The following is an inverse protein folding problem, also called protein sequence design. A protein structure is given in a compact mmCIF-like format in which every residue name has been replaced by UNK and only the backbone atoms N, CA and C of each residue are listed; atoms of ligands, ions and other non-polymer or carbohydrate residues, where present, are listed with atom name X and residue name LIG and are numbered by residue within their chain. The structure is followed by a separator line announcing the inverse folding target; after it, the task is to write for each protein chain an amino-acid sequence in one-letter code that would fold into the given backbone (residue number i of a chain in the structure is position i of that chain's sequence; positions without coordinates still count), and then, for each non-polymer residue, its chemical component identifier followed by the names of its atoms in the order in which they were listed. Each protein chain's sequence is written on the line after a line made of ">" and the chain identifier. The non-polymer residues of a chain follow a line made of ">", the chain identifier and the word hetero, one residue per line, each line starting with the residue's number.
data_IF_979998646382
#
_entry.id   IF_979998646382
#
_cell.length_a   1.000
_cell.length_b   1.000
_cell.length_c   1.000
_cell.angle_alpha   90.00
_cell.angle_beta   90.00
_cell.angle_gamma   90.00
#
_symmetry.space_group_name_H-M   'P 1'
#
loop_
_entity.id
_entity.type
_entity.pdbx_description
1 polymer ?
#
# COMPACT_ATOMS: atom_id res chain seq x y z
N UNK A 1 12.43 -2.19 -14.67
CA UNK A 1 12.11 -1.56 -13.52
C UNK A 1 11.74 -2.93 -12.61
N UNK A 2 12.06 -2.94 -10.94
CA UNK A 2 12.31 -4.12 -10.61
C UNK A 2 10.65 -3.90 -10.21
N UNK A 3 9.78 -5.26 -9.94
CA UNK A 3 8.64 -5.69 -10.05
C UNK A 3 8.40 -5.40 -9.09
N UNK A 4 6.17 -4.35 -8.97
CA UNK A 4 5.87 -3.90 -7.62
C UNK A 4 5.45 -5.25 -6.99
N UNK A 5 5.04 -5.21 -5.51
CA UNK A 5 4.29 -5.98 -4.31
C UNK A 5 2.85 -6.62 -5.09
N UNK A 6 2.42 -5.99 -6.32
CA UNK A 6 0.95 -7.03 -6.79
C UNK A 6 1.48 -8.01 -7.99
N UNK A 7 2.54 -7.01 -8.12
CA UNK A 7 3.33 -8.45 -9.35
C UNK A 7 3.57 -9.86 -8.70
N UNK A 8 4.70 -9.37 -7.22
CA UNK A 8 5.16 -10.18 -6.73
C UNK A 8 4.22 -11.80 -6.22
N UNK A 9 2.41 -10.89 -6.10
CA UNK A 9 1.62 -11.51 -4.85
C UNK A 9 1.27 -12.49 -6.61
N UNK A 10 0.95 -12.05 -7.69
CA UNK A 10 0.74 -12.85 -8.77
C UNK A 10 1.17 -13.74 -9.00
N UNK A 11 2.45 -13.77 -9.08
CA UNK A 11 3.30 -14.91 -9.13
C UNK A 11 3.58 -15.60 -8.20
N UNK A 12 3.88 -15.74 -7.01
CA UNK A 12 3.17 -16.42 -6.20
C UNK A 12 1.95 -17.29 -6.25
N UNK A 13 0.78 -16.57 -6.49
CA UNK A 13 -0.41 -17.77 -7.14
C UNK A 13 -0.23 -18.76 -8.32
N UNK A 14 0.85 -17.93 -8.67
CA UNK A 14 1.19 -18.90 -10.14
C UNK A 14 2.35 -20.37 -9.64
N UNK A 15 2.87 -19.92 -8.37
CA UNK A 15 3.80 -21.11 -8.17
C UNK A 15 3.43 -22.60 -8.01
N UNK A 16 2.07 -22.76 -7.70
CA UNK A 16 1.68 -24.48 -7.63
C UNK A 16 1.00 -24.67 -8.80
N UNK A 17 0.86 -23.96 -9.80
CA UNK A 17 0.06 -23.93 -11.12
C UNK A 17 1.64 -24.33 -11.93
N UNK A 18 2.79 -23.65 -12.15
CA UNK A 18 3.60 -23.69 -13.17
C UNK A 18 4.89 -24.69 -12.38
N UNK A 19 4.65 -25.12 -10.78
CA UNK A 19 5.45 -26.24 -10.68
C UNK A 19 5.76 -26.97 -11.77
N UNK A 20 7.00 -28.04 -11.76
CA UNK A 20 6.60 -28.81 -12.90
C UNK A 20 6.73 -28.98 -14.78
N UNK A 21 6.73 -27.83 -14.40
CA UNK A 21 7.19 -27.22 -16.26
C UNK A 21 8.59 -26.96 -16.31
N UNK A 22 8.88 -27.22 -17.53
CA UNK A 22 10.07 -27.15 -17.62
C UNK A 22 10.69 -25.86 -18.08
N UNK A 23 12.33 -25.83 -17.14
CA UNK A 23 13.09 -24.58 -17.90
C UNK A 23 13.25 -23.98 -18.91
N UNK A 24 12.79 -22.91 -19.12
CA UNK A 24 12.52 -22.01 -20.36
C UNK A 24 11.42 -22.16 -20.99
N UNK A 25 10.39 -22.54 -20.12
CA UNK A 25 8.90 -22.39 -20.18
C UNK A 25 7.90 -21.44 -19.91
N UNK A 26 7.64 -20.63 -21.13
CA UNK A 26 6.34 -19.52 -20.78
C UNK A 26 5.41 -19.28 -20.52
N UNK A 27 5.14 -18.66 -19.25
CA UNK A 27 3.58 -18.46 -18.87
C UNK A 27 3.27 -17.20 -18.92
N UNK A 28 1.49 -16.87 -18.85
CA UNK A 28 1.00 -15.51 -19.31
C UNK A 28 0.45 -15.26 -17.77
N UNK A 29 0.32 -14.48 -17.05
CA UNK A 29 -0.69 -14.51 -15.92
C UNK A 29 -2.19 -14.24 -16.12
N UNK A 30 -2.77 -14.90 -16.07
CA UNK A 30 -4.48 -14.93 -16.21
C UNK A 30 -4.76 -13.47 -16.27
N UNK A 31 -5.32 -13.16 -17.13
CA UNK A 31 -6.63 -12.05 -17.71
C UNK A 31 -5.64 -10.51 -17.86
N UNK A 32 -3.81 -10.80 -17.92
CA UNK A 32 -3.15 -9.93 -18.27
C UNK A 32 -2.16 -10.07 -19.34
N UNK A 33 -2.15 -9.20 -20.10
CA UNK A 33 -1.01 -9.22 -20.99
C UNK A 33 0.60 -9.02 -20.39
N UNK A 34 0.67 -9.63 -19.50
CA UNK A 34 2.04 -10.13 -18.46
C UNK A 34 2.65 -11.47 -18.77
N UNK A 35 4.20 -11.51 -19.09
CA UNK A 35 4.39 -13.43 -19.89
C UNK A 35 5.64 -13.17 -18.51
N UNK A 36 6.13 -14.06 -18.67
CA UNK A 36 7.13 -14.75 -17.53
C UNK A 36 7.82 -16.09 -18.07
N UNK A 37 9.38 -16.78 -18.05
CA UNK A 37 9.64 -17.05 -18.27
C UNK A 37 10.69 -17.75 -17.05
N UNK A 38 10.18 -19.60 -17.12
CA UNK A 38 10.97 -19.91 -16.14
C UNK A 38 12.07 -20.22 -16.30
N UNK A 39 13.24 -19.50 -15.45
CA UNK A 39 14.69 -19.84 -15.13
C UNK A 39 14.83 -21.14 -14.60
N UNK A 40 14.34 -21.66 -13.14
CA UNK A 40 14.65 -22.60 -12.41
C UNK A 40 13.50 -22.78 -11.29
N UNK A 41 12.95 -24.30 -11.60
CA UNK A 41 12.03 -24.65 -10.33
C UNK A 41 12.47 -25.62 -9.33
N UNK A 42 11.85 -26.20 -8.50
CA UNK A 42 12.18 -27.32 -7.72
C UNK A 42 10.23 -27.17 -6.91
N UNK A 43 9.85 -28.69 -7.42
CA UNK A 43 8.66 -29.21 -6.75
C UNK A 43 9.47 -30.54 -5.74
N UNK A 44 9.82 -30.43 -4.38
CA UNK A 44 10.22 -31.04 -3.06
C UNK A 44 9.57 -30.65 -1.98
N UNK A 45 10.37 -30.62 -0.96
CA UNK A 45 10.16 -30.21 0.33
C UNK A 45 9.59 -28.67 0.28
N UNK A 46 10.91 -27.81 -0.65
CA UNK A 46 10.80 -26.70 -0.71
C UNK A 46 10.41 -26.23 -2.13
N UNK A 47 9.01 -25.96 -1.96
CA UNK A 47 8.57 -25.29 -3.42
C UNK A 47 8.55 -23.99 -3.91
N UNK A 48 9.93 -23.81 -5.12
CA UNK A 48 10.20 -22.89 -5.63
C UNK A 48 10.24 -22.47 -6.96
N UNK A 49 10.10 -21.36 -7.47
CA UNK A 49 9.88 -20.77 -8.98
C UNK A 49 10.62 -19.68 -8.94
N UNK A 50 11.94 -19.77 -9.92
CA UNK A 50 12.44 -18.73 -10.59
C UNK A 50 11.89 -18.18 -11.45
N UNK A 51 11.53 -16.94 -11.93
CA UNK A 51 11.34 -16.04 -13.32
C UNK A 51 12.23 -14.87 -13.97
N UNK A 52 12.06 -15.03 -14.90
CA UNK A 52 12.32 -13.43 -15.52
C UNK A 52 10.85 -12.94 -16.45
N UNK A 53 10.46 -11.75 -16.72
CA UNK A 53 9.61 -11.02 -17.66
C UNK A 53 9.94 -11.26 -18.70
N UNK A 54 9.18 -11.77 -19.79
CA UNK A 54 9.61 -11.49 -21.25
C UNK A 54 8.45 -10.54 -21.57
N UNK A 55 8.35 -9.85 -23.36
CA UNK A 55 7.69 -9.29 -24.12
C UNK A 55 6.43 -10.16 -23.99
N UNK A 56 6.51 -10.99 -24.82
CA UNK A 56 5.29 -11.88 -25.33
C UNK A 56 5.16 -12.97 -25.06
N UNK A 57 3.74 -14.25 -25.25
CA UNK A 57 3.69 -15.51 -25.04
C UNK A 57 5.12 -16.32 -25.48
N UNK A 58 5.88 -15.84 -26.78
CA UNK A 58 6.78 -16.64 -27.15
C UNK A 58 8.37 -16.27 -26.76
N UNK A 59 8.47 -15.63 -25.51
CA UNK A 59 9.74 -15.44 -24.86
C UNK A 59 10.45 -14.52 -25.14
N UNK A 60 10.28 -13.32 -25.92
CA UNK A 60 10.93 -12.50 -26.92
C UNK A 60 11.56 -11.61 -25.80
N UNK A 61 12.52 -11.34 -25.91
CA UNK A 61 14.01 -10.07 -24.72
C UNK A 61 13.73 -10.39 -22.69
N UNK A 62 14.06 -12.18 -22.42
CA UNK A 62 13.91 -12.38 -21.18
C UNK A 62 15.23 -11.62 -20.41
N UNK A 63 14.37 -10.66 -19.65
CA UNK A 63 15.11 -9.78 -18.54
C UNK A 63 15.51 -10.08 -17.55
N UNK A 64 16.79 -11.01 -17.30
CA UNK A 64 17.75 -11.70 -16.53
C UNK A 64 17.96 -10.41 -15.18
N UNK A 65 17.92 -9.28 -15.68
CA UNK A 65 18.00 -8.47 -14.42
C UNK A 65 17.30 -8.21 -13.68
N UNK A 66 16.19 -8.66 -14.19
CA UNK A 66 14.92 -9.12 -13.39
C UNK A 66 14.41 -10.14 -12.65
N UNK A 67 15.61 -11.12 -12.44
CA UNK A 67 15.22 -12.69 -11.91
C UNK A 67 14.26 -12.47 -10.60
N UNK A 68 13.63 -13.08 -10.63
CA UNK A 68 12.59 -13.22 -9.43
C UNK A 68 12.32 -14.60 -9.00
N UNK A 69 12.68 -14.83 -7.66
CA UNK A 69 12.83 -16.02 -6.64
C UNK A 69 11.33 -15.52 -5.86
N UNK A 70 10.43 -17.10 -6.30
CA UNK A 70 8.96 -17.03 -5.22
C UNK A 70 9.11 -19.04 -4.03
N UNK A 71 8.96 -18.56 -3.87
CA UNK A 71 8.85 -19.94 -2.10
C UNK A 71 7.43 -19.93 -2.06
N UNK A 72 6.95 -20.91 -2.38
CA UNK A 72 5.37 -21.39 -1.33
C UNK A 72 5.68 -21.71 -0.29
N UNK A 73 4.86 -21.55 0.60
CA UNK A 73 4.88 -22.23 1.91
C UNK A 73 4.46 -23.91 1.68
N UNK A 74 4.92 -24.22 3.22
CA UNK A 74 4.64 -25.90 3.47
C UNK A 74 3.09 -26.05 3.71
N UNK A 75 2.31 -27.18 3.41
CA UNK A 75 1.56 -27.68 3.54
C UNK A 75 1.22 -27.86 5.05
N UNK A 76 0.24 -27.44 5.55
CA UNK A 76 0.12 -27.75 7.17
C UNK A 76 -0.74 -29.24 7.35
N UNK A 77 -0.37 -30.46 8.02
CA UNK A 77 -1.13 -31.11 8.06
C UNK A 77 -2.24 -30.86 8.89
N UNK A 78 -3.60 -30.73 9.06
CA UNK A 78 -4.89 -30.19 9.40
C UNK A 78 -5.35 -29.57 8.67
N UNK A 79 -5.16 -28.59 7.89
CA UNK A 79 -5.90 -27.40 7.19
C UNK A 79 -7.37 -28.41 5.97
N UNK A 80 -6.87 -29.53 6.10
CA UNK A 80 -7.73 -30.27 5.21
C UNK A 80 -9.11 -30.67 6.06
N UNK A 81 -8.97 -30.43 7.38
CA UNK A 81 -10.22 -30.78 8.34
C UNK A 81 -11.15 -30.04 8.58
N UNK A 82 -11.02 -28.39 8.03
CA UNK A 82 -12.21 -27.17 8.45
C UNK A 82 -13.20 -27.34 7.18
N UNK A 83 -13.29 -27.77 5.99
CA UNK A 83 -14.39 -27.95 5.34
C UNK A 83 -14.66 -29.05 4.42
N UNK A 84 -15.67 -29.82 4.69
CA UNK A 84 -15.74 -31.46 4.24
C UNK A 84 -16.72 -30.73 2.80
N UNK A 85 -17.54 -29.67 3.13
CA UNK A 85 -18.35 -29.19 2.03
C UNK A 85 -17.94 -28.03 1.15
N UNK A 86 -17.88 -27.86 -0.22
CA UNK A 86 -17.74 -26.85 -1.22
C UNK A 86 -16.04 -26.39 -0.77
N UNK A 87 -15.17 -26.82 -1.50
CA UNK A 87 -13.81 -26.44 -1.59
C UNK A 87 -13.15 -25.80 -2.43
N UNK A 88 -13.15 -24.45 -2.58
CA UNK A 88 -12.55 -23.17 -3.85
C UNK A 88 -11.69 -24.26 -4.35
N UNK A 89 -11.18 -23.25 -5.72
CA UNK A 89 -9.66 -23.70 -6.74
C UNK A 89 -8.72 -24.71 -6.54
N UNK A 90 -8.41 -24.42 -4.86
CA UNK A 90 -7.11 -24.92 -4.62
C UNK A 90 -7.04 -26.51 -4.35
N UNK A 91 -8.03 -27.53 -4.11
CA UNK A 91 -7.55 -28.49 -3.36
C UNK A 91 -8.26 -29.59 -3.95
N UNK A 92 -7.87 -29.45 -5.42
CA UNK A 92 -7.69 -30.61 -6.50
C UNK A 92 -6.62 -30.97 -7.08
N UNK A 93 -5.85 -31.58 -6.12
CA UNK A 93 -4.83 -32.82 -6.77
C UNK A 93 -4.23 -33.62 -5.96
N UNK A 94 -4.47 -34.82 -5.74
CA UNK A 94 -3.92 -35.85 -5.42
C UNK A 94 -3.19 -35.89 -3.66
N UNK A 95 -3.78 -36.98 -2.76
CA UNK A 95 -2.84 -37.37 -1.74
C UNK A 95 -1.53 -37.95 -1.83
N UNK A 96 -0.78 -37.62 -2.64
CA UNK A 96 0.34 -38.20 -2.85
C UNK A 96 1.73 -37.67 -3.28
N UNK A 97 1.32 -36.49 -2.60
CA UNK A 97 2.31 -35.29 -2.34
C UNK A 97 2.87 -35.58 -0.45
N UNK A 98 2.01 -36.14 0.47
CA UNK A 98 2.20 -36.19 1.72
C UNK A 98 3.08 -37.24 2.42
N UNK A 99 3.94 -37.65 1.69
CA UNK A 99 5.55 -38.07 2.48
C UNK A 99 6.44 -37.02 3.00
N UNK A 100 7.04 -36.00 2.10
CA UNK A 100 7.89 -34.82 1.86
C UNK A 100 7.17 -33.41 2.71
N UNK A 101 6.17 -33.00 2.62
CA UNK A 101 5.25 -32.35 3.48
C UNK A 101 5.06 -32.37 4.99
N UNK A 102 4.92 -33.64 5.23
CA UNK A 102 4.37 -33.75 6.24
C UNK A 102 5.73 -33.75 7.03
N UNK A 103 6.52 -34.67 6.22
CA UNK A 103 8.22 -34.63 6.89
C UNK A 103 8.63 -33.57 7.56
N UNK A 104 8.43 -32.25 6.20
CA UNK A 104 9.46 -31.17 7.15
C UNK A 104 8.52 -30.16 8.24
N UNK A 105 6.56 -30.49 8.16
CA UNK A 105 5.90 -30.47 8.78
C UNK A 105 6.26 -31.60 10.69
N UNK A 106 6.83 -32.46 10.08
CA UNK A 106 7.39 -33.36 11.43
C UNK A 106 8.74 -32.83 11.43
N UNK A 107 9.73 -32.65 11.00
CA UNK A 107 11.22 -32.23 11.28
C UNK A 107 11.29 -30.59 11.73
N UNK A 108 10.28 -30.05 11.60
CA UNK A 108 10.46 -28.56 12.39
C UNK A 108 9.64 -29.15 14.09
N UNK A 109 9.24 -30.51 14.00
CA UNK A 109 8.66 -30.57 15.47
C UNK A 109 7.44 -29.90 15.61
N UNK A 110 6.77 -30.59 16.34
CA UNK A 110 5.12 -30.13 16.60
C UNK A 110 5.30 -29.31 17.64
N UNK A 111 5.27 -28.37 17.42
CA UNK A 111 5.05 -26.70 17.66
C UNK A 111 6.37 -26.02 18.55
N UNK A 112 6.96 -26.04 17.58
CA UNK A 112 8.26 -24.76 17.43
C UNK A 112 9.50 -25.43 18.28
N UNK A 113 9.72 -26.49 17.50
CA UNK A 113 11.49 -26.77 18.81
C UNK A 113 11.98 -27.61 17.76
N UNK A 114 12.63 -26.97 16.77
CA UNK A 114 13.95 -26.66 16.30
C UNK A 114 14.66 -25.60 16.68
N UNK A 115 15.37 -26.15 18.21
CA UNK A 115 16.58 -25.29 18.22
C UNK A 115 17.35 -24.81 17.50
N UNK A 116 17.44 -23.25 16.73
CA UNK A 116 17.83 -22.66 15.54
C UNK A 116 16.87 -21.56 15.29
N UNK A 117 15.35 -21.41 14.96
CA UNK A 117 15.23 -20.79 14.33
C UNK A 117 14.51 -20.20 12.67
N UNK A 118 15.55 -21.18 12.36
CA UNK A 118 15.04 -21.17 10.66
C UNK A 118 14.47 -22.88 10.14
N UNK A 119 13.88 -22.96 9.56
CA UNK A 119 13.00 -23.98 9.24
C UNK A 119 14.28 -24.83 8.11
N UNK A 120 13.92 -26.07 7.71
CA UNK A 120 15.02 -26.63 7.17
C UNK A 120 14.96 -26.42 5.84
N UNK A 121 13.92 -25.41 4.97
CA UNK A 121 13.75 -25.10 3.56
C UNK A 121 14.80 -23.84 3.58
N UNK A 122 15.27 -23.16 4.89
CA UNK A 122 16.50 -22.48 4.35
C UNK A 122 17.35 -22.36 3.54
N UNK A 123 18.11 -23.70 4.01
CA UNK A 123 19.48 -24.48 3.14
C UNK A 123 18.87 -24.44 1.65
N UNK A 124 17.39 -25.00 1.60
CA UNK A 124 17.08 -25.39 0.12
C UNK A 124 16.63 -24.21 -1.00
N UNK A 125 16.51 -23.07 0.05
CA UNK A 125 16.33 -21.90 -0.75
C UNK A 125 17.73 -21.22 -0.83
N UNK A 126 18.69 -21.31 0.16
CA UNK A 126 20.01 -20.58 -0.36
C UNK A 126 20.80 -21.54 -1.31
N UNK A 127 20.39 -22.39 -1.57
CA UNK A 127 20.84 -23.63 -2.61
C UNK A 127 19.83 -22.93 -4.13
N UNK A 128 18.77 -22.87 -3.78
CA UNK A 128 17.97 -22.74 -5.37
C UNK A 128 17.97 -21.05 -5.38
N UNK A 129 18.77 -20.32 -4.50
CA UNK A 129 18.99 -18.76 -4.75
C UNK A 129 20.55 -19.13 -5.63
N UNK A 130 21.45 -19.74 -5.57
CA UNK A 130 22.79 -19.84 -5.97
C UNK A 130 23.08 -20.51 -7.22
N UNK A 131 21.86 -21.66 -7.62
CA UNK A 131 21.88 -21.96 -8.59
C UNK A 131 21.02 -21.79 -9.49
N UNK A 132 20.11 -20.89 -9.20
CA UNK A 132 19.11 -19.83 -10.06
C UNK A 132 20.32 -18.77 -10.71
N UNK A 133 21.08 -18.01 -10.00
CA UNK A 133 21.86 -17.00 -10.32
C UNK A 133 22.83 -17.47 -11.31
N UNK A 134 23.53 -18.77 -11.16
CA UNK A 134 24.25 -19.59 -11.79
C UNK A 134 23.45 -19.78 -13.18
N UNK A 135 21.94 -20.39 -13.63
CA UNK A 135 21.62 -20.61 -14.68
C UNK A 135 21.15 -18.80 -15.36
N UNK A 136 20.55 -18.47 -14.66
CA UNK A 136 20.78 -16.84 -15.30
C UNK A 136 21.94 -16.52 -15.79
N UNK A 137 23.24 -16.27 -14.82
CA UNK A 137 24.49 -16.10 -15.55
C UNK A 137 24.81 -16.61 -16.68
N UNK A 138 24.46 -17.71 -17.02
CA UNK A 138 24.88 -18.82 -18.29
C UNK A 138 23.99 -17.68 -19.48
N UNK A 139 22.78 -17.35 -19.06
CA UNK A 139 22.40 -16.21 -19.97
C UNK A 139 22.55 -15.01 -20.66
N UNK A 140 22.47 -14.41 -19.67
CA UNK A 140 23.09 -13.20 -19.41
C UNK A 140 24.08 -12.84 -18.01
N UNK A 141 25.46 -12.17 -18.49
CA UNK A 141 26.47 -12.49 -17.25
C UNK A 141 26.33 -10.82 -16.24
N UNK A 142 25.02 -10.51 -17.03
CA UNK A 142 24.98 -9.15 -15.75
C UNK A 142 23.86 -9.65 -15.03
N UNK A 143 23.02 -10.85 -14.82
CA UNK A 143 21.70 -11.24 -14.25
C UNK A 143 22.54 -11.15 -12.99
N UNK A 144 21.28 -10.70 -12.37
CA UNK A 144 20.77 -10.59 -11.47
C UNK A 144 19.28 -10.94 -10.44
N UNK A 145 19.74 -11.88 -9.22
CA UNK A 145 18.45 -12.01 -8.64
C UNK A 145 17.80 -10.53 -7.85
N UNK A 146 16.92 -9.97 -8.27
CA UNK A 146 16.65 -8.70 -7.99
C UNK A 146 15.08 -8.77 -6.92
N UNK A 147 14.04 -9.81 -6.63
CA UNK A 147 13.10 -9.88 -6.03
C UNK A 147 13.49 -11.43 -5.28
N UNK A 148 12.92 -11.39 -4.09
CA UNK A 148 12.41 -12.45 -3.63
C UNK A 148 10.93 -12.57 -2.64
N UNK A 149 10.78 -13.53 -2.35
CA UNK A 149 9.24 -13.57 -1.61
C UNK A 149 9.07 -14.91 -0.88
N UNK A 150 8.67 -15.00 0.08
CA UNK A 150 8.24 -16.48 0.57
C UNK A 150 6.85 -15.93 1.00
N UNK A 151 6.43 -17.45 1.57
CA UNK A 151 4.91 -17.23 1.90
C UNK A 151 5.15 -18.35 3.24
N UNK A 152 4.20 -18.14 4.57
CA UNK A 152 4.01 -18.89 5.52
C UNK A 152 5.68 -19.41 5.87
N UNK A 153 5.82 -20.90 6.40
CA UNK A 153 7.41 -20.83 6.75
C UNK A 153 8.64 -20.63 5.82
N UNK A 154 8.13 -20.17 4.75
CA UNK A 154 9.58 -19.99 3.96
C UNK A 154 9.93 -18.10 4.07
N UNK A 155 8.71 -17.63 4.34
CA UNK A 155 8.86 -16.18 4.81
C UNK A 155 10.62 -15.59 5.11
N UNK A 156 10.70 -16.32 6.65
CA UNK A 156 12.16 -16.20 7.56
C UNK A 156 13.11 -17.00 6.65
N UNK A 157 12.72 -17.81 6.01
CA UNK A 157 14.36 -18.02 4.67
C UNK A 157 14.30 -17.53 3.61
N UNK A 158 13.46 -16.69 3.12
CA UNK A 158 13.77 -16.00 1.96
C UNK A 158 14.22 -14.63 2.56
N UNK A 159 14.31 -14.19 3.18
CA UNK A 159 14.33 -12.76 4.15
C UNK A 159 16.05 -13.18 4.82
N UNK A 160 16.02 -14.10 5.45
CA UNK A 160 17.74 -14.34 5.50
C UNK A 160 18.06 -14.66 3.77
N UNK A 161 17.75 -15.19 2.86
CA UNK A 161 18.84 -15.88 2.18
C UNK A 161 18.83 -14.12 1.05
N UNK A 162 17.89 -13.53 1.24
CA UNK A 162 17.83 -11.79 0.18
C UNK A 162 18.76 -11.30 1.18
N UNK A 163 19.10 -11.58 2.99
CA UNK A 163 19.54 -10.21 3.33
C UNK A 163 20.94 -10.36 3.01
N UNK A 164 21.26 -12.29 2.82
CA UNK A 164 22.41 -12.52 2.94
C UNK A 164 23.18 -11.72 1.67
N UNK A 165 22.47 -12.21 0.92
CA UNK A 165 22.90 -11.95 -0.76
C UNK A 165 23.06 -10.92 -0.83
N UNK A 166 22.11 -9.81 -0.46
CA UNK A 166 22.41 -8.52 -0.99
C UNK A 166 23.26 -7.92 0.22
N UNK A 167 23.28 -7.72 1.11
CA UNK A 167 24.60 -7.62 2.01
C UNK A 167 26.38 -8.21 1.36
N UNK A 168 26.42 -9.28 0.81
CA UNK A 168 27.51 -9.45 0.31
C UNK A 168 27.64 -9.22 -0.82
N UNK A 169 26.37 -8.70 -1.93
CA UNK A 169 26.65 -8.15 -3.12
C UNK A 169 26.84 -6.47 -3.49
N UNK A 170 26.71 -6.17 -1.71
CA UNK A 170 26.05 -4.72 -1.53
C UNK A 170 25.64 -3.67 -3.06
N UNK A 171 23.98 -4.92 -2.74
CA UNK A 171 23.21 -4.37 -3.46
C UNK A 171 21.88 -4.81 -3.13
N UNK A 172 20.76 -3.85 -3.20
CA UNK A 172 19.43 -4.29 -3.00
C UNK A 172 18.71 -5.29 -3.62
N UNK A 173 18.25 -5.85 -2.57
CA UNK A 173 17.37 -7.34 -3.18
C UNK A 173 16.18 -6.93 -2.66
N UNK A 174 15.07 -6.72 -2.82
CA UNK A 174 13.80 -6.85 -2.52
C UNK A 174 13.02 -7.78 -1.85
N UNK A 175 12.54 -7.62 -1.29
CA UNK A 175 11.98 -8.73 -0.41
C UNK A 175 10.25 -8.38 -0.36
N UNK A 176 9.26 -9.79 -1.24
CA UNK A 176 7.78 -8.89 -0.33
C UNK A 176 7.47 -10.45 0.02
N UNK A 177 6.70 -10.81 1.32
CA UNK A 177 6.51 -11.93 1.69
C UNK A 177 5.24 -11.81 2.17
N UNK A 178 4.38 -13.05 2.40
CA UNK A 178 2.96 -12.98 2.74
C UNK A 178 3.15 -13.97 3.79
N UNK A 179 2.46 -13.57 5.30
CA UNK A 179 2.27 -14.77 6.56
C UNK A 179 3.45 -15.27 6.96
N UNK A 180 4.49 -14.42 7.36
CA UNK A 180 5.25 -15.01 7.64
C UNK A 180 5.30 -15.52 8.68
N UNK A 181 5.38 -16.88 8.82
CA UNK A 181 5.17 -18.44 10.39
C UNK A 181 6.62 -18.34 10.77
N UNK A 182 6.77 -18.02 12.38
CA UNK A 182 8.03 -18.35 13.20
C UNK A 182 8.85 -16.91 12.70
N UNK A 183 8.85 -16.19 12.27
CA UNK A 183 9.22 -14.57 11.90
C UNK A 183 10.49 -14.22 13.25
N UNK A 184 9.58 -14.21 14.53
CA UNK A 184 10.08 -13.34 15.47
C UNK A 184 10.86 -14.58 16.24
N UNK A 185 10.70 -15.88 15.96
CA UNK A 185 11.90 -16.83 16.91
C UNK A 185 13.17 -17.12 15.97
N UNK A 186 13.09 -16.59 14.75
CA UNK A 186 14.33 -16.49 13.67
C UNK A 186 15.04 -15.09 14.14
N UNK A 187 14.43 -14.28 14.41
CA UNK A 187 15.43 -13.39 14.72
C UNK A 187 15.86 -13.08 16.48
N UNK A 188 14.67 -13.85 17.50
CA UNK A 188 14.90 -14.04 18.64
C UNK A 188 16.43 -14.92 19.22
N UNK A 189 16.22 -16.22 18.09
CA UNK A 189 17.48 -17.18 18.09
C UNK A 189 18.82 -16.59 17.64
N UNK A 190 18.77 -15.38 16.80
CA UNK A 190 20.03 -15.20 16.36
C UNK A 190 20.25 -15.11 15.25
N UNK A 191 19.16 -16.43 14.49
CA UNK A 191 19.48 -16.71 13.11
C UNK A 191 19.41 -15.85 11.74
N UNK A 192 18.79 -15.03 12.14
CA UNK A 192 18.43 -13.51 11.50
C UNK A 192 19.32 -12.50 12.54
N UNK A 193 20.17 -12.32 11.66
CA UNK A 193 21.08 -11.08 12.71
C UNK A 193 20.62 -9.38 13.04
N UNK A 194 20.69 -8.85 13.69
CA UNK A 194 20.74 -7.12 13.50
C UNK A 194 21.29 -6.61 12.30
N UNK A 195 22.32 -7.23 11.57
CA UNK A 195 22.47 -6.25 10.64
C UNK A 195 21.68 -6.99 9.34
N UNK A 196 21.18 -8.25 9.19
CA UNK A 196 20.13 -8.25 8.40
C UNK A 196 18.80 -7.94 8.52
N UNK A 197 18.70 -7.86 10.22
CA UNK A 197 17.16 -6.93 10.61
C UNK A 197 17.16 -5.38 9.78
N UNK A 198 18.03 -4.84 9.91
CA UNK A 198 18.69 -3.54 9.40
C UNK A 198 18.27 -3.34 7.94
N UNK A 199 18.79 -4.56 7.22
CA UNK A 199 19.00 -4.82 5.81
C UNK A 199 17.35 -4.70 5.62
N UNK A 200 16.84 -5.79 5.92
CA UNK A 200 14.89 -5.87 5.74
C UNK A 200 14.35 -4.68 6.28
N UNK A 201 14.56 -3.91 7.35
CA UNK A 201 13.76 -2.51 7.29
C UNK A 201 13.73 -1.79 6.27
N UNK A 202 14.77 -1.78 5.33
CA UNK A 202 15.00 -1.09 3.87
C UNK A 202 14.23 -1.65 3.15
N UNK A 203 14.37 -2.73 2.65
CA UNK A 203 14.08 -3.61 1.65
C UNK A 203 13.14 -4.59 1.52
N UNK A 204 12.24 -4.90 2.56
CA UNK A 204 11.13 -5.78 2.73
C UNK A 204 9.96 -5.10 3.14
N UNK A 205 8.75 -5.71 2.76
CA UNK A 205 7.85 -5.99 2.48
C UNK A 205 6.66 -7.11 3.22
N UNK A 206 6.01 -6.93 4.50
CA UNK A 206 5.86 -8.13 4.84
C UNK A 206 4.14 -7.83 4.89
N UNK A 207 3.73 -8.88 4.12
CA UNK A 207 2.02 -8.49 4.36
C UNK A 207 1.23 -9.96 4.91
N UNK A 208 0.58 -9.30 6.17
CA UNK A 208 -0.36 -9.96 6.90
C UNK A 208 -1.33 -9.78 7.41
N UNK A 209 -2.63 -11.06 7.87
CA UNK A 209 -4.37 -10.71 7.73
C UNK A 209 -3.76 -10.21 9.35
N UNK A 210 -4.87 -9.91 9.79
CA UNK A 210 -5.18 -9.36 11.05
C UNK A 210 -5.91 -10.44 11.96
N UNK A 211 -6.45 -11.45 11.28
CA UNK A 211 -6.96 -12.59 12.04
C UNK A 211 -5.75 -13.22 12.86
N UNK A 212 -4.63 -13.46 12.31
CA UNK A 212 -3.59 -14.41 12.54
C UNK A 212 -4.07 -15.83 12.14
N UNK A 213 -4.51 -15.95 11.27
CA UNK A 213 -4.89 -16.77 10.47
C UNK A 213 -3.99 -17.87 10.58
N UNK A 214 -3.74 -19.72 10.91
CA UNK A 214 -2.72 -20.27 10.99
C UNK A 214 -1.15 -19.48 12.02
N UNK A 215 -1.29 -18.03 11.51
CA UNK A 215 0.27 -17.58 12.38
C UNK A 215 0.40 -17.73 13.81
N UNK A 216 -1.37 -17.47 14.60
CA UNK A 216 -1.41 -17.73 15.68
C UNK A 216 -0.88 -19.13 16.34
N UNK A 217 -0.91 -19.73 15.68
CA UNK A 217 -0.12 -21.40 15.94
C UNK A 217 1.33 -21.09 16.14
N UNK A 218 2.10 -20.50 16.40
CA UNK A 218 3.48 -19.97 16.23
C UNK A 218 3.58 -19.36 17.69
N UNK A 219 3.26 -19.14 18.71
CA UNK A 219 3.11 -18.81 20.07
C UNK A 219 3.73 -17.36 20.20
N UNK A 220 3.27 -16.55 18.91
CA UNK A 220 3.71 -15.14 18.69
C UNK A 220 3.24 -14.21 18.11
N UNK A 221 1.91 -14.78 17.96
CA UNK A 221 0.81 -14.13 17.50
C UNK A 221 1.22 -13.79 15.93
N UNK A 222 2.23 -14.57 15.20
CA UNK A 222 2.95 -14.05 13.69
C UNK A 222 3.55 -13.12 13.97
N UNK A 223 4.39 -12.44 15.25
CA UNK A 223 4.81 -11.34 14.91
C UNK A 223 5.81 -11.42 13.89
N UNK A 224 6.59 -10.27 13.34
CA UNK A 224 7.59 -10.20 12.49
C UNK A 224 8.55 -9.16 12.81
N UNK A 225 9.35 -9.26 13.19
CA UNK A 225 10.27 -7.91 14.11
C UNK A 225 11.29 -7.56 12.72
N UNK A 226 11.12 -8.18 11.47
CA UNK A 226 11.68 -7.16 10.33
C UNK A 226 10.81 -7.34 9.14
N UNK A 227 11.49 -5.94 8.56
CA UNK A 227 10.92 -5.15 7.31
C UNK A 227 9.26 -4.62 8.09
N UNK A 228 8.50 -3.79 6.79
CA UNK A 228 7.50 -3.03 6.93
C UNK A 228 6.54 -4.30 6.60
N UNK A 229 5.84 -4.26 7.70
CA UNK A 229 4.62 -4.80 7.70
C UNK A 229 3.28 -4.16 7.42
N UNK A 230 2.42 -4.65 6.59
CA UNK A 230 1.35 -4.35 6.01
C UNK A 230 0.19 -5.46 6.43
N UNK A 231 -0.57 -5.20 7.44
CA UNK A 231 -2.03 -5.52 8.01
C UNK A 231 -2.84 -5.29 7.14
N UNK A 232 -3.64 -6.29 7.03
CA UNK A 232 -5.27 -6.12 6.52
C UNK A 232 -6.30 -6.83 7.22
N UNK A 233 -7.50 -6.80 7.20
CA UNK A 233 -8.90 -7.40 7.95
C UNK A 233 -9.17 -8.22 6.56
N UNK A 234 -9.35 -9.47 6.95
CA UNK A 234 -10.03 -10.72 5.49
C UNK A 234 -11.07 -10.63 5.67
N UNK A 235 -12.03 -10.50 4.64
CA UNK A 235 -13.45 -11.01 4.75
C UNK A 235 -13.60 -12.41 5.02
N UNK A 236 -15.50 -12.21 5.79
CA UNK A 236 -15.69 -13.37 6.41
C UNK A 236 -15.62 -14.58 5.60
N UNK A 237 -16.01 -15.46 5.55
CA UNK A 237 -15.62 -16.64 4.59
C UNK A 237 -13.97 -16.96 3.94
N UNK A 238 -13.21 -15.86 3.68
CA UNK A 238 -12.24 -15.85 2.78
C UNK A 238 -10.71 -16.43 3.66
N UNK A 239 -9.71 -17.17 3.19
CA UNK A 239 -8.97 -17.79 3.62
C UNK A 239 -7.63 -16.64 3.77
N UNK A 240 -7.58 -16.35 5.41
CA UNK A 240 -6.99 -14.92 5.72
C UNK A 240 -5.34 -15.34 5.26
N UNK A 241 -4.24 -16.73 5.58
CA UNK A 241 -3.72 -17.11 5.65
C UNK A 241 -3.00 -17.43 3.89
N UNK A 242 -3.31 -16.44 3.10
CA UNK A 242 -3.33 -16.99 1.70
C UNK A 242 -2.51 -15.99 1.20
N UNK A 243 -0.94 -15.89 0.22
CA UNK A 243 -0.46 -14.47 -0.27
C UNK A 243 -1.71 -13.82 -0.93
N UNK A 244 -2.64 -14.65 -1.88
CA UNK A 244 -3.48 -13.83 -2.96
C UNK A 244 -4.99 -13.18 -1.69
N UNK A 245 -4.97 -13.43 -0.70
CA UNK A 245 -5.84 -12.56 -0.11
C UNK A 245 -5.92 -11.09 -0.06
N UNK A 246 -4.53 -10.27 0.10
CA UNK A 246 -4.65 -9.41 0.46
C UNK A 246 -4.69 -8.00 -1.23
N UNK A 247 -5.54 -7.55 -0.82
CA UNK A 247 -5.72 -6.89 -2.23
C UNK A 247 -5.32 -5.94 -2.40
N UNK A 248 -4.18 -5.41 -3.38
CA UNK A 248 -2.80 -4.77 -3.70
C UNK A 248 -2.69 -3.90 -4.86
N UNK A 249 -2.41 -2.67 -5.12
CA UNK A 249 -2.11 -1.55 -5.39
C UNK A 249 -0.92 -1.33 -5.69
N UNK A 250 0.01 -1.96 -6.76
CA UNK A 250 1.36 -1.55 -6.60
C UNK A 250 2.06 -2.32 -5.64
N UNK A 251 3.09 -0.99 -5.03
CA UNK A 251 3.56 -1.60 -3.80
C UNK A 251 3.08 -1.42 -2.37
N UNK A 252 0.98 -1.73 -2.14
CA UNK A 252 0.66 -1.20 -1.08
C UNK A 252 -0.70 -1.93 -1.05
N UNK A 253 -1.15 -1.41 0.02
CA UNK A 253 -3.09 -2.40 -0.47
C UNK A 253 -3.82 -1.62 -0.73
N UNK A 254 -4.67 -2.13 -1.63
CA UNK A 254 -5.58 -1.41 -1.59
C UNK A 254 -6.93 -0.24 -1.47
N UNK A 255 -6.32 0.60 -0.68
CA UNK A 255 -7.32 1.32 0.11
C UNK A 255 -8.50 1.23 0.29
N UNK A 256 -8.86 1.59 -1.11
CA UNK A 256 -10.13 1.97 -1.52
C UNK A 256 -10.93 0.51 -1.69
N UNK A 257 -10.63 -0.88 -2.12
CA UNK A 257 -11.37 -1.07 -2.13
C UNK A 257 -11.68 -1.83 -0.57
N UNK A 258 -10.78 -1.93 0.78
CA UNK A 258 -10.67 -2.33 1.76
C UNK A 258 -11.68 -1.21 2.47
N UNK A 259 -11.68 0.27 2.00
CA UNK A 259 -12.55 1.20 3.18
C UNK A 259 -14.17 0.87 2.46
N UNK A 260 -14.32 0.94 1.35
CA UNK A 260 -15.64 0.53 0.76
C UNK A 260 -16.26 -0.90 1.78
N UNK A 261 -15.98 -1.79 1.98
CA UNK A 261 -16.18 -2.92 2.39
C UNK A 261 -16.03 -2.69 4.05
N UNK A 262 -15.95 -1.32 4.72
CA UNK A 262 -15.80 -1.28 6.29
C UNK A 262 -14.84 -2.22 6.79
N UNK A 263 -13.56 -2.30 6.06
CA UNK A 263 -12.23 -3.25 6.69
C UNK A 263 -11.31 -2.82 6.71
N UNK A 264 -10.61 -2.57 7.81
CA UNK A 264 -9.32 -1.69 8.13
C UNK A 264 -8.17 -2.73 7.91
N UNK A 265 -6.93 -1.80 6.61
CA UNK A 265 -5.79 -1.70 6.29
C UNK A 265 -5.06 -0.82 6.57
N UNK A 266 -3.32 -1.20 6.81
CA UNK A 266 -2.73 -0.72 6.91
C UNK A 266 -2.50 0.96 5.79
N UNK A 267 -2.45 1.62 6.42
CA UNK A 267 -2.37 3.15 5.30
C UNK A 267 -3.53 3.56 5.28
N UNK A 268 -4.62 3.81 5.89
CA UNK A 268 -5.80 4.30 5.73
C UNK A 268 -5.44 5.57 6.87
N UNK A 269 -6.45 6.74 6.36
CA UNK A 269 -6.21 7.96 6.77
C UNK A 269 -7.00 8.09 8.30
N UNK A 270 -7.04 9.01 9.37
CA UNK A 270 -8.10 9.04 10.13
C UNK A 270 -9.18 9.01 10.17
N UNK A 271 -9.53 9.67 9.35
CA UNK A 271 -11.15 10.26 8.46
C UNK A 271 -11.85 8.46 8.10
N UNK A 272 -10.83 7.67 7.26
CA UNK A 272 -11.18 6.05 6.95
C UNK A 272 -11.15 5.21 8.38
N UNK A 273 -10.75 5.71 9.00
CA UNK A 273 -10.78 4.75 10.42
C UNK A 273 -11.64 4.68 11.28
N UNK A 274 -11.95 6.13 11.13
CA UNK A 274 -13.08 6.59 12.49
C UNK A 274 -14.74 6.32 11.63
N UNK A 275 -14.88 6.07 10.50
CA UNK A 275 -16.00 6.47 9.70
C UNK A 275 -15.73 4.36 9.77
N UNK A 276 -15.18 3.89 9.50
CA UNK A 276 -15.35 1.94 9.52
C UNK A 276 -15.58 1.61 11.07
N UNK A 277 -14.86 2.83 12.04
CA UNK A 277 -14.53 2.36 13.57
C UNK A 277 -16.47 2.93 13.69
N UNK A 278 -17.35 3.87 13.53
CA UNK A 278 -18.34 3.52 13.55
C UNK A 278 -19.27 2.90 13.04
N UNK A 279 -19.36 2.14 11.86
CA UNK A 279 -19.72 1.45 11.51
C UNK A 279 -19.80 0.03 12.19
N UNK A 280 -18.62 -0.21 12.53
CA UNK A 280 -18.10 -1.68 13.40
C UNK A 280 -19.10 -1.29 14.71
N UNK A 281 -18.68 -0.11 15.58
CA UNK A 281 -19.58 -0.31 15.99
C UNK A 281 -20.91 -0.13 16.74
N UNK A 282 -21.13 0.75 15.58
CA UNK A 282 -23.19 0.39 15.37
C UNK A 282 -23.33 -0.85 15.10
N UNK A 283 -22.61 -1.65 14.33
CA UNK A 283 -23.07 -3.41 14.05
C UNK A 283 -22.51 -4.23 14.73
N UNK A 284 -22.07 -4.21 15.65
CA UNK A 284 -22.08 -4.85 16.69
C UNK A 284 -23.13 -5.37 17.63
N UNK A 285 -22.97 -6.86 17.34
CA UNK A 285 -23.83 -7.42 18.14
C UNK A 285 -23.73 -8.33 19.08
N UNK A 286 -24.10 -8.07 20.58
CA UNK A 286 -23.50 -8.85 21.87
C UNK A 286 -23.69 -10.24 21.20
N UNK A 287 -22.79 -11.07 21.36
CA UNK A 287 -23.15 -12.71 21.18
C UNK A 287 -23.58 -12.81 22.49
N UNK A 288 -25.28 -12.50 23.16
CA UNK A 288 -25.50 -13.47 24.32
C UNK A 288 -25.10 -14.62 24.97
N UNK A 289 -24.76 -15.09 24.07
CA UNK A 289 -24.05 -17.13 24.68
C UNK A 289 -22.72 -17.35 25.18
N UNK A 290 -22.25 -16.00 25.15
CA UNK A 290 -20.63 -16.22 25.24
C UNK A 290 -20.13 -14.60 25.82
N UNK A 291 -21.15 -13.78 25.84
CA UNK A 291 -21.20 -12.74 26.54
C UNK A 291 -20.71 -12.74 28.19
N UNK A 292 -19.02 -12.17 28.20
CA UNK A 292 -18.85 -12.03 29.09
C UNK A 292 -19.17 -10.93 30.26
N UNK A 293 -20.23 -10.78 30.56
CA UNK A 293 -20.67 -9.84 31.86
C UNK A 293 -20.41 -8.33 31.50
N UNK A 294 -20.70 -7.63 30.48
CA UNK A 294 -20.67 -6.50 30.43
C UNK A 294 -18.95 -6.34 29.38
N UNK A 295 -17.76 -6.96 29.45
CA UNK A 295 -16.56 -6.40 28.98
C UNK A 295 -16.37 -6.27 27.22
N UNK A 296 -17.74 -6.68 26.62
CA UNK A 296 -17.60 -6.14 25.26
C UNK A 296 -18.62 -5.19 24.87
N UNK A 297 -19.28 -4.49 26.05
CA UNK A 297 -19.65 -3.12 26.22
C UNK A 297 -19.20 -1.80 25.18
N UNK A 298 -17.19 -2.02 25.25
CA UNK A 298 -16.83 -1.25 24.74
C UNK A 298 -16.44 -1.41 23.22
N UNK A 299 -16.84 -2.29 22.50
CA UNK A 299 -17.44 -2.63 21.19
C UNK A 299 -18.54 -1.79 20.57
N UNK A 300 -19.31 -1.22 21.48
CA UNK A 300 -20.34 -0.08 21.18
C UNK A 300 -19.49 1.32 20.98
N UNK A 301 -19.08 1.10 21.60
CA UNK A 301 -17.84 2.81 21.00
C UNK A 301 -16.66 2.65 19.92
N UNK A 302 -17.14 3.64 19.17
CA UNK A 302 -15.88 3.38 17.90
C UNK A 302 -14.81 3.83 18.65
N UNK A 303 -14.28 4.36 19.89
CA UNK A 303 -12.70 4.55 20.28
C UNK A 303 -12.23 3.37 20.67
N UNK A 304 -13.21 2.43 20.65
CA UNK A 304 -12.51 0.83 20.23
C UNK A 304 -11.68 0.59 19.68
N UNK A 305 -12.50 0.51 18.64
CA UNK A 305 -12.08 -0.16 17.25
C UNK A 305 -11.22 1.04 16.17
N UNK A 306 -10.99 2.66 16.84
CA UNK A 306 -9.90 3.63 16.69
C UNK A 306 -8.35 2.93 17.30
N UNK A 307 -8.45 2.44 18.38
CA UNK A 307 -7.64 1.85 18.88
C UNK A 307 -7.10 0.57 18.93
N UNK A 308 -7.62 -0.16 18.56
CA UNK A 308 -6.95 -1.77 17.78
C UNK A 308 -6.69 -1.28 16.44
N UNK A 309 -6.90 0.13 15.68
CA UNK A 309 -6.41 -0.17 14.46
C UNK A 309 -5.10 0.36 14.79
N UNK A 310 -4.95 1.51 15.60
CA UNK A 310 -3.57 1.90 15.86
C UNK A 310 -2.48 1.14 16.33
N UNK A 311 -3.19 -0.08 17.09
CA UNK A 311 -2.42 -0.80 17.99
C UNK A 311 -2.00 -1.87 16.96
N UNK A 312 -2.46 -2.35 15.98
CA UNK A 312 -2.81 -3.83 15.23
C UNK A 312 -1.98 -3.20 13.73
N UNK A 313 -2.22 -2.12 13.19
CA UNK A 313 -2.18 -1.32 11.64
C UNK A 313 -1.46 -0.28 11.76
N UNK A 314 -0.76 0.22 13.03
CA UNK A 314 0.30 1.40 13.27
C UNK A 314 -0.74 2.74 12.76
N UNK A 315 0.63 3.93 12.85
CA UNK A 315 -0.33 5.48 13.04
C UNK A 315 -1.39 5.30 11.35
N UNK A 316 -2.33 6.37 11.47
CA UNK A 316 -2.91 6.77 10.62
C UNK A 316 -1.90 7.52 9.34
N UNK A 317 -2.17 7.17 8.34
CA UNK A 317 -1.72 7.74 6.65
C UNK A 317 -2.03 9.45 6.93
N UNK A 318 -1.63 10.28 6.42
CA UNK A 318 -1.15 11.37 6.18
C UNK A 318 -2.71 11.81 5.86
N UNK A 319 -3.30 12.84 6.07
CA UNK A 319 -4.75 13.22 4.93
C UNK A 319 -3.68 13.96 3.47
N UNK A 320 -4.34 13.31 2.55
CA UNK A 320 -3.90 13.63 1.25
C UNK A 320 -4.07 15.25 1.21
N UNK A 321 -2.79 16.81 1.19
CA UNK A 321 -3.50 17.67 0.86
C UNK A 321 -3.81 18.57 0.16
N UNK A 322 -4.52 19.03 -0.39
CA UNK A 322 -5.47 19.66 -1.59
C UNK A 322 -4.29 19.47 -2.65
N UNK A 323 -3.61 20.02 -2.68
CA UNK A 323 -2.27 19.72 -3.91
C UNK A 323 -2.45 17.75 -4.20
N UNK A 324 -2.26 17.08 -3.24
CA UNK A 324 -2.21 15.71 -3.42
C UNK A 324 -3.68 15.30 -4.28
N UNK A 325 -5.23 15.42 -3.85
CA UNK A 325 -6.35 15.49 -4.33
C UNK A 325 -6.28 15.75 -5.27
N UNK A 326 -6.00 17.31 -5.77
CA UNK A 326 -5.49 17.54 -7.03
C UNK A 326 -4.99 16.76 -8.34
N UNK A 327 -3.84 16.49 -7.95
CA UNK A 327 -2.82 15.38 -8.07
C UNK A 327 -4.25 14.07 -8.82
N UNK A 328 -4.13 13.41 -7.56
CA UNK A 328 -5.32 12.12 -8.21
C UNK A 328 -6.48 12.44 -8.87
N UNK A 329 -7.25 13.57 -8.50
CA UNK A 329 -7.96 13.61 -9.53
C UNK A 329 -7.84 14.19 -11.09
N UNK A 330 -6.62 14.88 -11.32
CA UNK A 330 -6.02 14.85 -12.83
C UNK A 330 -6.02 13.82 -13.24
N UNK A 331 -5.07 12.64 -12.03
CA UNK A 331 -4.86 11.35 -12.82
C UNK A 331 -6.29 10.59 -13.40
N UNK A 332 -7.19 10.32 -12.23
CA UNK A 332 -8.48 9.72 -12.45
C UNK A 332 -9.29 10.24 -13.82
N UNK A 333 -9.33 11.87 -14.23
CA UNK A 333 -10.03 12.39 -15.31
C UNK A 333 -9.51 11.96 -16.39
N UNK A 334 -7.96 11.74 -17.06
CA UNK A 334 -7.18 11.09 -17.48
C UNK A 334 -7.51 9.39 -17.57
N UNK A 335 -7.91 8.79 -16.64
CA UNK A 335 -8.54 7.49 -17.21
C UNK A 335 -9.68 7.43 -16.98
N UNK A 336 -10.33 8.46 -16.75
CA UNK A 336 -12.14 8.47 -17.15
C UNK A 336 -11.73 8.32 -18.24
N UNK A 337 -10.85 9.50 -19.15
CA UNK A 337 -11.05 9.71 -19.93
C UNK A 337 -10.61 8.73 -21.49
N UNK A 338 -9.62 8.07 -21.01
CA UNK A 338 -8.67 6.71 -21.83
C UNK A 338 -10.48 5.67 -21.88
N UNK A 339 -11.37 5.21 -20.02
CA UNK A 339 -12.68 4.62 -20.55
C UNK A 339 -13.23 4.99 -21.22
N UNK A 340 -13.78 6.13 -21.76
CA UNK A 340 -14.83 6.42 -22.06
C UNK A 340 -14.41 6.51 -23.46
N UNK A 341 -13.47 5.99 -24.13
CA UNK A 341 -13.01 6.07 -25.73
C UNK A 341 -13.77 4.57 -25.70
N UNK A 342 -13.70 3.09 -24.84
CA UNK A 342 -14.17 1.88 -25.17
C UNK A 342 -15.50 1.69 -24.69
N UNK A 343 -15.81 2.76 -23.60
CA UNK A 343 -16.99 2.22 -23.03
C UNK A 343 -18.57 2.49 -23.78
N UNK A 344 -19.74 2.22 -23.81
CA UNK A 344 -20.96 2.12 -25.04
C UNK A 344 -22.02 1.93 -23.72
N UNK A 345 -23.29 2.26 -23.74
CA UNK A 345 -24.34 2.09 -23.17
C UNK A 345 -24.51 3.16 -21.69
N UNK A 346 -24.65 2.63 -20.69
CA UNK A 346 -25.05 2.84 -19.71
C UNK A 346 -23.67 3.33 -19.17
N UNK A 347 -22.86 2.46 -18.99
CA UNK A 347 -21.40 2.63 -18.13
C UNK A 347 -20.88 3.77 -19.06
N UNK A 348 -21.33 4.21 -20.29
CA UNK A 348 -20.24 5.38 -20.99
C UNK A 348 -21.27 7.00 -20.12
N UNK A 349 -22.10 6.38 -19.74
CA UNK A 349 -23.42 7.70 -19.55
C UNK A 349 -22.72 7.57 -18.02
N UNK A 350 -23.04 6.63 -16.75
CA UNK A 350 -22.08 6.84 -15.39
C UNK A 350 -20.37 7.60 -15.45
N UNK A 351 -19.55 6.93 -16.68
CA UNK A 351 -18.10 7.83 -16.89
C UNK A 351 -18.81 9.24 -17.19
N UNK A 352 -19.11 9.16 -18.37
CA UNK A 352 -19.48 11.03 -17.98
C UNK A 352 -19.66 11.30 -17.06
N UNK A 353 -20.78 11.15 -16.14
CA UNK A 353 -21.38 11.90 -14.80
C UNK A 353 -20.02 11.80 -14.04
N UNK A 354 -19.32 11.04 -13.61
CA UNK A 354 -18.00 10.87 -13.01
C UNK A 354 -17.37 11.80 -13.36
N UNK A 355 -17.16 11.86 -14.44
CA UNK A 355 -15.74 12.97 -15.29
C UNK A 355 -16.19 14.36 -14.71
N UNK A 356 -17.51 14.41 -15.04
CA UNK A 356 -18.13 15.83 -14.84
C UNK A 356 -17.97 16.35 -12.80
N UNK A 357 -18.30 15.16 -12.49
CA UNK A 357 -18.09 15.26 -10.60
C UNK A 357 -16.85 15.69 -10.27
N UNK A 358 -15.92 14.91 -10.84
CA UNK A 358 -14.12 14.89 -10.48
C UNK A 358 -13.41 16.03 -10.80
N UNK A 359 -14.19 16.61 -12.18
CA UNK A 359 -13.50 17.73 -13.05
C UNK A 359 -13.97 19.19 -12.28
N UNK A 360 -15.59 19.30 -11.38
CA UNK A 360 -16.26 20.18 -10.44
C UNK A 360 -15.26 20.27 -9.49
N UNK A 361 -14.88 18.95 -8.56
CA UNK A 361 -14.15 19.26 -7.45
C UNK A 361 -12.50 19.24 -7.44
N UNK A 362 -12.27 18.79 -8.39
CA UNK A 362 -10.72 20.15 -8.90
C UNK A 362 -10.57 21.24 -9.33
N UNK A 363 -11.88 21.39 -9.94
CA UNK A 363 -11.62 23.46 -10.51
C UNK A 363 -11.82 23.92 -8.31
N UNK A 364 -12.78 23.12 -8.13
CA UNK A 364 -12.61 24.06 -6.66
C UNK A 364 -11.80 23.84 -5.97
N UNK A 365 -10.63 22.27 -5.25
CA UNK A 365 -10.02 22.41 -4.94
C UNK A 365 -8.66 23.54 -5.38
N UNK A 366 -8.53 23.71 -6.42
CA UNK A 366 -7.66 24.54 -7.69
C UNK A 366 -7.51 26.21 -6.98
N UNK A 367 -8.66 26.41 -7.13
CA UNK A 367 -9.49 27.71 -6.37
C UNK A 367 -9.03 28.16 -4.79
N UNK A 368 -9.41 26.90 -3.81
CA UNK A 368 -9.08 27.15 -2.46
C UNK A 368 -7.19 27.00 -2.45
N UNK A 369 -6.85 26.47 -3.24
CA UNK A 369 -5.28 26.65 -3.24
C UNK A 369 -4.29 27.86 -3.81
N UNK A 370 -5.23 28.47 -4.77
CA UNK A 370 -4.64 29.75 -4.91
C UNK A 370 -5.02 30.50 -4.25
N UNK A 371 -6.22 30.88 -3.42
CA UNK A 371 -6.62 31.70 -2.62
C UNK A 371 -5.81 31.87 -1.36
N UNK A 372 -5.27 30.34 -0.67
CA UNK A 372 -4.65 29.96 0.29
C UNK A 372 -2.85 30.77 -0.24
N UNK A 373 -2.62 30.55 -1.84
CA UNK A 373 -0.72 30.66 -1.67
C UNK A 373 -1.20 32.15 -1.92
N UNK A 374 -2.20 33.27 -2.34
CA UNK A 374 -2.47 34.32 -2.64
C UNK A 374 -1.88 35.02 -0.72
N UNK A 375 -2.91 34.64 0.23
CA UNK A 375 -2.82 34.90 1.35
C UNK A 375 -1.34 34.76 1.93
N UNK A 376 -0.72 33.73 1.80
CA UNK A 376 0.73 33.60 2.03
C UNK A 376 1.22 34.33 1.32
N UNK A 377 1.41 34.72 0.08
CA UNK A 377 2.54 35.26 -0.24
C UNK A 377 2.40 37.06 -0.06
N UNK A 378 1.36 37.52 0.53
CA UNK A 378 1.02 38.79 0.64
C UNK A 378 1.31 38.66 2.86
N UNK A 379 1.08 37.70 3.22
CA UNK A 379 1.49 37.95 4.69
C UNK A 379 3.38 37.75 4.43
N UNK A 380 4.07 36.41 3.78
CA UNK A 380 4.89 36.50 3.72
C UNK A 380 6.25 37.90 3.35
N UNK A 381 5.17 39.13 2.15
CA UNK A 381 5.76 40.31 1.81
C UNK A 381 5.83 40.60 2.87
N UNK A 382 4.50 41.46 3.25
CA UNK A 382 4.50 42.47 5.10
C UNK A 382 5.57 41.74 5.88
N UNK A 383 5.41 40.73 6.53
CA UNK A 383 6.52 40.24 7.41
C UNK A 383 7.89 40.46 7.15
N UNK A 384 8.45 40.37 5.71
CA UNK A 384 9.64 41.09 4.98
C UNK A 384 9.72 42.50 5.19
N UNK A 385 8.65 43.48 4.72
CA UNK A 385 8.55 44.41 4.64
C UNK A 385 8.93 45.21 6.88
N UNK A 386 8.10 44.76 7.65
CA UNK A 386 8.30 44.78 9.03
C UNK A 386 9.73 44.30 9.00
N UNK A 387 10.02 43.42 8.73
CA UNK A 387 11.47 42.92 9.42
C UNK A 387 12.98 43.65 8.63
N UNK A 388 12.25 44.39 7.51
CA UNK A 388 13.53 45.01 7.10
C UNK A 388 13.05 46.43 8.07
N UNK A 389 12.32 46.97 8.22
CA UNK A 389 11.67 48.69 9.01
C UNK A 389 12.51 48.31 10.26
N UNK A 390 12.24 46.52 10.89
CA UNK A 390 12.84 47.05 12.10
C UNK A 390 14.57 46.77 12.13
N UNK A 391 15.27 45.81 11.24
CA UNK A 391 16.32 45.72 10.79
C UNK A 391 17.00 47.53 10.76
N UNK A 392 16.45 48.11 10.17
CA UNK A 392 16.79 49.88 9.55
C UNK A 392 16.58 50.73 11.17
N UNK A 393 15.88 50.01 11.75
CA UNK A 393 15.43 50.99 13.12
C UNK A 393 16.71 50.51 13.92
N UNK A 394 17.17 49.37 14.50
CA UNK A 394 18.08 49.12 15.36
C UNK A 394 19.51 48.97 14.70
N UNK A 395 19.72 49.45 13.42
CA UNK A 395 20.85 50.34 13.02
C UNK A 395 20.82 51.47 13.24
N UNK A 396 19.43 52.41 13.02
CA UNK A 396 20.05 53.60 13.56
C UNK A 396 20.11 54.22 14.89
N UNK A 397 19.49 53.08 15.69
CA UNK A 397 19.79 53.30 17.00
C UNK A 397 21.12 52.52 17.87
N UNK A 398 21.73 51.60 16.68
CA UNK A 398 23.35 51.31 16.79
C UNK A 398 24.55 52.83 16.33
N UNK A 399 23.90 53.37 15.14
CA UNK A 399 24.92 54.40 14.63
C UNK A 399 24.71 55.79 15.15
N UNK A 400 23.74 56.26 16.09
CA UNK A 400 23.28 57.58 16.25
C UNK A 400 24.07 57.85 17.42
N UNK A 401 25.61 58.00 17.63
CA UNK A 401 26.09 58.27 19.17
C UNK A 401 25.92 59.85 19.36
N UNK A 402 25.54 60.71 18.17
CA UNK A 402 25.19 62.05 18.41
C UNK A 402 24.53 62.67 18.85
N UNK A 403 22.89 61.93 18.52
CA UNK A 403 21.34 62.18 18.14
C UNK A 403 20.78 61.93 20.16
N UNK A 404 20.01 62.35 20.47
CA UNK A 404 19.07 61.60 21.79
C UNK A 404 17.90 60.63 20.72
N UNK A 405 17.47 60.00 21.73
CA UNK A 405 15.89 58.88 21.25
C UNK A 405 14.90 60.04 20.63
N UNK A 406 14.96 61.31 21.15
CA UNK A 406 13.63 61.86 20.42
C UNK A 406 13.95 62.24 19.00
N UNK A 407 15.54 62.12 18.41
CA UNK A 407 15.66 62.88 17.26
C UNK A 407 15.95 62.04 16.60
N UNK A 408 16.27 60.35 17.19
CA UNK A 408 15.87 59.24 16.24
C UNK A 408 14.83 58.89 15.97
N UNK A 409 13.41 58.79 16.85
CA UNK A 409 12.59 58.32 16.63
C UNK A 409 11.86 59.60 15.79
N UNK A 410 12.00 61.27 15.57
CA UNK A 410 11.43 61.88 14.36
C UNK A 410 12.04 61.26 13.37
N UNK A 411 13.53 60.96 12.87
CA UNK A 411 13.59 60.52 12.07
C UNK A 411 12.99 59.29 11.84
N UNK A 412 12.65 58.56 12.59
CA UNK A 412 12.16 57.14 12.05
C UNK A 412 10.87 57.32 11.49
N UNK A 413 10.04 58.88 12.23
CA UNK A 413 8.39 58.41 12.65
C UNK A 413 7.82 58.08 11.33
N UNK A 414 8.62 58.56 9.85
CA UNK A 414 8.19 58.44 8.66
C UNK A 414 8.34 56.99 8.18
N UNK A 415 9.10 56.40 8.60
CA UNK A 415 9.52 54.71 8.60
C UNK A 415 8.45 53.58 9.46
N UNK A 416 7.59 53.72 9.24
CA UNK A 416 6.57 52.40 9.69
C UNK A 416 5.79 51.67 8.87
N UNK A 417 5.26 50.57 9.35
CA UNK A 417 4.26 49.28 8.31
C UNK A 417 3.30 50.53 7.98
N UNK A 418 2.71 51.31 8.37
CA UNK A 418 1.43 51.90 7.56
C UNK A 418 2.01 53.17 6.88
N UNK A 419 3.13 53.43 6.70
CA UNK A 419 3.47 53.74 5.60
C UNK A 419 3.78 53.66 4.32
N UNK A 420 5.07 52.28 4.38
CA UNK A 420 5.99 51.37 3.52
C UNK A 420 4.46 50.08 3.29
N UNK A 421 3.51 49.97 3.79
CA UNK A 421 2.35 48.98 3.15
C UNK A 421 1.01 49.33 3.20
N UNK A 422 0.93 49.17 1.86
CA UNK A 422 -0.49 49.45 1.32
C UNK A 422 -1.51 48.04 1.72
N UNK A 423 -2.22 48.49 2.53
CA UNK A 423 -3.18 47.99 3.26
C UNK A 423 -4.58 47.81 2.47
N UNK A 424 -5.00 49.04 1.36
CA UNK A 424 -5.86 48.96 0.59
C UNK A 424 -5.62 47.91 -0.37
N UNK A 425 -4.66 48.10 -1.11
CA UNK A 425 -3.97 47.30 -2.14
C UNK A 425 -3.89 45.82 -1.22
N UNK A 426 -3.75 45.27 -0.07
CA UNK A 426 -3.77 43.89 0.01
C UNK A 426 -4.97 43.30 0.32
N UNK A 427 -6.24 44.37 0.70
CA UNK A 427 -7.48 44.17 1.16
C UNK A 427 -8.17 44.25 -1.05
N UNK A 428 -8.02 44.62 -1.59
CA UNK A 428 -8.35 44.14 -2.71
C UNK A 428 -8.05 43.25 -3.49
N UNK A 429 -6.48 42.79 -3.19
CA UNK A 429 -5.97 41.31 -3.77
C UNK A 429 -6.51 40.05 -2.77
N UNK A 430 -6.79 40.39 -1.36
CA UNK A 430 -7.64 39.48 -1.03
C UNK A 430 -9.19 39.34 -1.73
N UNK A 431 -9.69 40.29 -1.11
CA UNK A 431 -11.18 40.16 -2.10
C UNK A 431 -11.45 39.59 -3.27
N UNK A 432 -10.28 40.02 -4.29
CA UNK A 432 -10.24 39.67 -5.73
C UNK A 432 -9.68 37.98 -5.47
N UNK A 433 -9.58 37.42 -4.81
CA UNK A 433 -9.32 36.03 -4.94
C UNK A 433 -9.96 35.08 -3.96
N UNK A 434 -10.66 35.66 -3.12
CA UNK A 434 -11.76 35.03 -2.31
C UNK A 434 -12.80 35.24 -3.72
N UNK A 435 -13.34 35.92 -4.69
CA UNK A 435 -14.11 36.45 -5.14
C UNK A 435 -14.08 34.87 -6.07
N UNK A 436 -12.67 35.22 -6.85
CA UNK A 436 -12.75 33.99 -7.79
C UNK A 436 -13.01 32.50 -6.94
N UNK A 437 -12.22 31.95 -5.68
CA UNK A 437 -12.70 31.04 -5.24
C UNK A 437 -14.45 30.99 -4.80
N UNK A 438 -15.12 31.93 -4.73
CA UNK A 438 -16.51 31.79 -4.91
C UNK A 438 -17.25 32.04 -6.35
N UNK A 439 -16.73 32.29 -7.58
CA UNK A 439 -16.96 32.21 -8.47
C UNK A 439 -17.22 30.85 -8.69
N UNK A 440 -15.49 30.04 -8.62
CA UNK A 440 -15.20 28.61 -9.17
C UNK A 440 -16.38 27.64 -8.40
N UNK A 441 -16.50 27.90 -6.77
CA UNK A 441 -17.75 27.13 -6.54
C UNK A 441 -18.87 27.16 -7.01
N UNK A 442 -19.49 28.30 -7.68
CA UNK A 442 -20.49 28.50 -8.18
C UNK A 442 -20.56 27.36 -9.29
N UNK A 443 -19.11 27.66 -10.12
CA UNK A 443 -18.96 26.67 -11.42
C UNK A 443 -19.10 25.15 -10.92
N UNK A 444 -18.22 25.12 -9.90
CA UNK A 444 -18.42 23.61 -9.41
C UNK A 444 -19.71 22.83 -9.48
N UNK A 445 -20.58 24.15 -8.56
CA UNK A 445 -22.29 23.52 -8.02
C UNK A 445 -22.96 23.49 -9.94
N UNK A 446 -22.66 23.98 -10.38
CA UNK A 446 -23.35 24.46 -11.80
C UNK A 446 -23.31 23.17 -12.66
N UNK A 447 -21.58 22.79 -12.60
CA UNK A 447 -21.06 21.20 -13.25
C UNK A 447 -22.16 19.96 -12.56
N UNK A 448 -22.29 20.26 -11.11
CA UNK A 448 -22.87 19.17 -9.82
C UNK A 448 -24.24 19.09 -10.61
N UNK A 449 -24.99 20.33 -11.03
CA UNK A 449 -25.99 20.02 -11.58
C UNK A 449 -26.06 19.58 -12.89
N UNK A 450 -25.33 19.89 -13.80
CA UNK A 450 -25.16 18.88 -14.91
C UNK A 450 -25.04 17.40 -15.00
N UNK A 451 -24.19 17.06 -14.02
CA UNK A 451 -24.11 15.33 -13.84
C UNK A 451 -25.61 15.04 -13.59
N UNK A 452 -26.01 15.59 -12.28
CA UNK A 452 -27.55 15.05 -12.18
C UNK A 452 -27.98 14.94 -13.40
N UNK A 453 -28.43 15.79 -14.37
CA UNK A 453 -29.30 16.00 -15.49
C UNK A 453 -28.53 15.04 -16.33
N UNK A 454 -27.57 14.78 -16.31
CA UNK A 454 -26.72 13.53 -17.47
C UNK A 454 -27.96 12.24 -16.85
N UNK A 455 -27.98 12.12 -15.57
CA UNK A 455 -28.33 10.96 -15.26
C UNK A 455 -30.02 10.85 -15.45
N UNK A 456 -30.85 11.95 -14.79
CA UNK A 456 -31.76 12.36 -15.31
C UNK A 456 -32.18 12.15 -16.18
N UNK A 457 -31.59 12.12 -17.45
CA UNK A 457 -31.92 11.85 -18.60
C UNK A 457 -31.29 10.84 -19.24
N UNK A 458 -31.04 10.05 -18.51
CA UNK A 458 -31.02 8.62 -19.13
C UNK A 458 -31.87 7.43 -18.91
N UNK A 459 -32.17 8.01 -17.27
CA UNK A 459 -33.05 7.30 -16.42
C UNK A 459 -34.45 7.54 -17.04
N UNK A 460 -34.69 8.84 -17.36
CA UNK A 460 -36.05 8.88 -18.10
C UNK A 460 -36.06 8.47 -20.12
N UNK A 461 -34.82 8.59 -20.69
CA UNK A 461 -34.38 7.67 -21.61
C UNK A 461 -34.92 6.08 -21.63
N UNK A 462 -34.35 5.61 -20.87
CA UNK A 462 -34.69 3.95 -20.48
C UNK A 462 -36.18 3.53 -20.18
N UNK A 463 -36.78 4.22 -19.36
CA UNK A 463 -38.29 4.33 -19.21
C UNK A 463 -39.28 3.94 -20.49
N UNK A 464 -39.07 4.46 -21.45
CA UNK A 464 -39.31 5.03 -22.77
C UNK A 464 -39.58 3.33 -23.35
N UNK A 465 -38.07 2.31 -22.96
CA UNK A 465 -38.04 1.30 -23.42
C UNK A 465 -38.46 -0.12 -22.48
N UNK A 466 -38.68 0.61 -21.54
CA UNK A 466 -38.83 -1.22 -20.47
C UNK A 466 -40.52 -1.11 -20.24
N UNK A 467 -41.41 0.34 -21.25
CA UNK A 467 -42.58 0.07 -21.50
C UNK A 467 -42.61 -0.38 -23.12
N UNK A 468 -42.88 -2.51 -22.66
CA UNK A 468 -43.10 -3.17 -24.01
C UNK A 468 -44.48 -3.88 -23.38
#
# INVERSE_FOLDING_TARGET
>A
MTLNDKEIQELQGMVKKELGATEGTVFQIPNQDKYYQIVHSVDMTTQAMAVVPVDDREGHNPNFQETTIVVGGTQVPFEHMKYWDNQPYFWKKDFEITASTTNAFLTSGWFGMVQGGLTPQTADIDEFYQKTLKKARVEDKNAIISNMSGHSQSGPGVAYTASKYGLLENRAIKVTNFMDFEAHDAVASGAISKEQVNYLNKNATIYRDSRGDVVFLDGNNGDVPYGKTMRFEVLEGEDGHSPRTPVMKGNKLDIDYYYKRNLFATGMTEKQVRKIAEYKAKTYKVNVAIANYGLEDDKQNPEYYVSEYLKEYGDFAPEPSKQDLIAINRQHIDELHASLRTSSGDKKISLREELVRTSAQTAQLQAEVYEQEIKDKIKSAKSSVENHIKELRDAAYTLAHNLSADEIEGLLSELSISTAWNDGKEATTLASASAYTTKMTEIAGNLNKAADNIVAIDQKGAQIFTKK
#
